data_IF_019283459712
#
_entry.id   IF_019283459712
#
_cell.length_a   1.000
_cell.length_b   1.000
_cell.length_c   1.000
_cell.angle_alpha   90.00
_cell.angle_beta   90.00
_cell.angle_gamma   90.00
#
_symmetry.space_group_name_H-M   'P 1'
#
loop_
_entity.id
_entity.type
_entity.pdbx_description
1 polymer ?
#
# COMPACT_ATOMS: atom_id res chain seq x y z
N UNK A 1 -2.48 31.51 -22.28
CA UNK A 1 -2.31 30.38 -23.35
C UNK A 1 -0.77 30.13 -23.09
N UNK A 2 0.30 30.71 -23.14
CA UNK A 2 1.75 30.21 -22.78
C UNK A 2 1.78 29.50 -21.35
N UNK A 3 1.04 30.04 -20.26
CA UNK A 3 1.24 29.16 -19.22
C UNK A 3 0.88 27.99 -19.03
N UNK A 4 -0.76 27.53 -19.89
CA UNK A 4 -0.76 26.24 -20.29
C UNK A 4 -0.59 25.19 -21.11
N UNK A 5 0.30 25.99 -22.15
CA UNK A 5 1.46 25.40 -22.89
C UNK A 5 2.68 25.02 -22.37
N UNK A 6 3.10 25.79 -20.69
CA UNK A 6 3.96 25.31 -20.56
C UNK A 6 4.08 24.45 -19.74
N UNK A 7 2.80 24.53 -18.76
CA UNK A 7 2.19 23.25 -17.63
C UNK A 7 2.14 21.63 -18.31
N UNK A 8 1.41 21.84 -19.72
CA UNK A 8 1.18 21.14 -20.68
C UNK A 8 2.76 20.03 -21.20
N UNK A 9 3.69 21.42 -21.07
CA UNK A 9 5.00 20.52 -21.74
C UNK A 9 5.72 20.19 -19.97
N UNK A 10 5.70 20.93 -19.05
CA UNK A 10 6.10 20.24 -18.24
C UNK A 10 5.83 18.61 -17.30
N UNK A 11 4.15 18.42 -17.69
CA UNK A 11 3.48 17.35 -17.35
C UNK A 11 3.37 16.34 -18.59
N UNK A 12 3.89 16.75 -19.75
CA UNK A 12 4.70 15.84 -20.62
C UNK A 12 5.63 15.46 -20.20
N UNK A 13 6.77 16.48 -20.06
CA UNK A 13 8.36 15.88 -19.46
C UNK A 13 8.38 14.86 -18.08
N UNK A 14 7.60 15.40 -17.39
CA UNK A 14 7.37 14.37 -16.09
C UNK A 14 6.90 13.08 -16.21
N UNK A 15 5.33 12.94 -17.12
CA UNK A 15 5.17 11.77 -18.27
C UNK A 15 6.48 10.75 -18.51
N UNK A 16 7.67 11.29 -19.38
CA UNK A 16 8.49 11.01 -20.46
C UNK A 16 9.43 10.64 -19.03
N UNK A 17 9.84 11.35 -18.01
CA UNK A 17 11.01 11.37 -16.90
C UNK A 17 10.12 9.61 -16.31
N UNK A 18 8.24 9.77 -16.17
CA UNK A 18 8.10 8.70 -15.13
C UNK A 18 8.43 7.57 -16.04
N UNK A 19 7.85 7.07 -17.36
CA UNK A 19 8.05 6.43 -18.41
C UNK A 19 9.16 5.68 -18.55
N UNK A 20 10.32 6.29 -18.35
CA UNK A 20 11.96 6.38 -18.49
C UNK A 20 12.27 5.46 -17.10
N UNK A 21 11.85 5.84 -16.24
CA UNK A 21 12.19 5.56 -14.85
C UNK A 21 12.54 4.69 -14.42
N UNK A 22 14.10 3.29 -14.22
CA UNK A 22 13.88 2.36 -13.97
C UNK A 22 12.88 1.08 -13.04
N UNK A 23 11.75 1.87 -12.48
CA UNK A 23 10.78 1.12 -11.76
C UNK A 23 11.05 0.61 -10.80
N UNK A 24 10.83 0.94 -9.76
CA UNK A 24 10.83 0.07 -8.10
C UNK A 24 12.43 0.17 -7.90
N UNK A 25 12.49 -0.21 -6.28
CA UNK A 25 13.98 -0.02 -5.54
C UNK A 25 14.85 -0.94 -6.56
N UNK A 26 14.54 -1.81 -7.39
CA UNK A 26 15.66 -2.99 -7.99
C UNK A 26 15.26 -4.22 -6.91
N UNK A 27 14.77 -4.34 -6.55
CA UNK A 27 14.23 -5.70 -5.96
C UNK A 27 13.88 -6.60 -7.14
N UNK A 28 14.17 -7.71 -6.85
CA UNK A 28 13.98 -8.82 -8.13
C UNK A 28 12.65 -9.37 -7.90
N UNK A 29 12.29 -9.81 -7.05
CA UNK A 29 10.89 -10.56 -6.85
C UNK A 29 9.83 -9.52 -7.02
N UNK A 30 10.30 -7.93 -7.06
CA UNK A 30 9.11 -6.80 -7.70
C UNK A 30 8.92 -6.84 -8.68
N UNK A 31 10.14 -7.18 -9.67
CA UNK A 31 10.14 -7.60 -11.26
C UNK A 31 8.78 -8.25 -11.76
N UNK A 32 9.62 -9.55 -10.93
CA UNK A 32 8.69 -11.21 -11.27
C UNK A 32 7.22 -11.04 -10.92
N UNK A 33 7.05 -10.00 -9.79
CA UNK A 33 5.44 -9.83 -9.42
C UNK A 33 4.99 -8.53 -10.60
N UNK A 34 6.04 -7.66 -11.03
CA UNK A 34 5.39 -6.64 -11.53
C UNK A 34 5.27 -5.27 -10.94
N UNK A 35 5.50 -5.37 -9.47
CA UNK A 35 5.21 -4.35 -8.85
C UNK A 35 5.73 -3.09 -8.11
N UNK A 36 7.40 -3.56 -8.73
CA UNK A 36 8.09 -2.70 -9.14
C UNK A 36 7.73 -0.73 -10.51
N UNK A 37 6.86 -1.34 -10.94
CA UNK A 37 5.99 -0.71 -11.84
C UNK A 37 4.58 -0.04 -11.03
N UNK A 38 4.40 0.36 -9.93
CA UNK A 38 3.28 0.57 -9.01
C UNK A 38 4.16 1.30 -7.78
N UNK A 39 3.37 2.36 -7.28
CA UNK A 39 3.46 2.92 -6.01
C UNK A 39 3.18 2.04 -4.79
N UNK A 40 4.14 0.85 -4.48
CA UNK A 40 3.75 0.62 -3.31
C UNK A 40 2.99 1.02 -2.04
N UNK A 41 1.63 0.25 -1.05
CA UNK A 41 1.28 1.13 -0.02
C UNK A 41 0.83 0.12 0.69
N UNK A 42 0.41 0.17 2.47
CA UNK A 42 -0.33 -0.38 2.92
C UNK A 42 -1.72 -0.35 2.96
N UNK A 43 -2.46 -0.78 2.66
CA UNK A 43 -3.82 -0.03 3.05
C UNK A 43 -4.72 -0.44 4.59
N UNK A 44 -4.56 0.76 4.84
CA UNK A 44 -4.75 0.86 6.52
C UNK A 44 -3.78 1.10 7.22
N UNK A 45 -4.21 0.77 8.57
CA UNK A 45 -3.10 1.15 9.86
C UNK A 45 -2.52 -0.07 9.85
N UNK A 46 -1.22 0.33 9.60
CA UNK A 46 -0.25 -0.73 10.04
C UNK A 46 0.53 -0.71 11.21
N UNK A 47 1.14 -1.78 11.59
CA UNK A 47 2.48 -1.35 12.98
C UNK A 47 3.77 -1.51 12.48
N UNK A 48 4.17 -1.76 11.04
CA UNK A 48 5.32 -1.69 10.67
C UNK A 48 6.35 -0.50 10.60
N UNK A 49 6.82 0.05 11.79
CA UNK A 49 7.66 0.62 11.93
C UNK A 49 8.81 1.31 11.13
N UNK A 50 8.95 0.32 10.36
CA UNK A 50 10.29 0.17 9.33
C UNK A 50 9.76 0.89 7.85
N UNK A 51 8.41 1.32 7.60
CA UNK A 51 8.23 1.62 6.36
C UNK A 51 7.60 3.22 6.82
N UNK A 52 8.54 4.17 7.31
CA UNK A 52 8.56 5.21 7.60
C UNK A 52 7.30 5.89 8.67
N UNK A 53 7.83 7.13 8.94
CA UNK A 53 6.80 7.96 9.86
C UNK A 53 5.47 8.95 9.37
N UNK A 54 5.67 9.18 8.45
CA UNK A 54 4.87 9.70 7.51
C UNK A 54 3.66 9.43 7.10
N UNK A 55 2.47 9.38 7.39
CA UNK A 55 1.16 8.65 6.93
C UNK A 55 0.68 10.20 6.07
N UNK A 56 0.04 9.40 5.10
CA UNK A 56 -0.36 10.20 3.42
C UNK A 56 -2.02 9.29 2.96
N UNK A 57 -2.46 9.88 3.26
CA UNK A 57 -4.09 9.68 3.46
C UNK A 57 -4.71 9.91 2.12
N UNK A 58 -4.99 9.24 1.30
CA UNK A 58 -5.41 9.05 0.12
C UNK A 58 -7.28 9.23 0.20
N UNK A 59 -7.84 9.85 -0.94
CA UNK A 59 -9.19 9.66 -1.13
C UNK A 59 -9.52 8.20 -1.92
N UNK A 60 -10.63 7.75 -1.11
CA UNK A 60 -10.67 6.27 -1.31
C UNK A 60 -11.18 6.14 -2.80
N UNK A 61 -11.20 7.35 -3.98
CA UNK A 61 -11.79 6.97 -5.48
C UNK A 61 -10.19 6.57 -6.11
N UNK A 62 -9.27 6.62 -5.20
CA UNK A 62 -7.66 6.31 -6.11
C UNK A 62 -8.05 4.99 -5.89
N UNK A 63 -8.63 4.02 -5.36
CA UNK A 63 -8.64 2.25 -5.48
C UNK A 63 -10.03 2.27 -6.33
N UNK A 64 -10.18 2.86 -7.38
CA UNK A 64 -11.31 2.81 -8.65
C UNK A 64 -10.44 3.12 -9.97
N UNK A 65 -9.14 3.69 -9.71
CA UNK A 65 -8.02 4.19 -10.76
C UNK A 65 -7.90 2.63 -11.22
N UNK A 66 -7.91 2.46 -12.40
CA UNK A 66 -7.97 1.23 -13.26
C UNK A 66 -6.48 0.54 -13.13
N UNK A 67 -4.93 1.28 -12.39
CA UNK A 67 -4.22 0.78 -12.49
C UNK A 67 -3.86 0.64 -10.89
N UNK A 68 -5.02 0.96 -10.22
CA UNK A 68 -4.67 0.55 -8.86
C UNK A 68 -5.65 -0.65 -8.72
N UNK A 69 -4.48 -1.77 -7.68
CA UNK A 69 -5.26 -2.85 -7.37
C UNK A 69 -4.74 -3.29 -5.65
N UNK A 70 -4.90 -4.39 -5.39
CA UNK A 70 -4.56 -4.76 -3.62
C UNK A 70 -4.92 -6.18 -3.56
N UNK A 71 -3.94 -6.47 -2.55
CA UNK A 71 -4.22 -7.98 -2.30
C UNK A 71 -4.16 -8.16 -0.60
N UNK A 72 -5.03 -9.25 -0.10
CA UNK A 72 -5.62 -9.40 1.76
C UNK A 72 -4.22 -9.43 2.53
N UNK A 73 -2.71 -9.33 1.97
CA UNK A 73 -1.70 -9.93 2.23
C UNK A 73 -0.23 -9.28 1.30
N UNK A 74 0.99 -9.35 1.60
CA UNK A 74 2.02 -8.96 0.88
C UNK A 74 1.90 -9.96 -0.35
N UNK A 75 2.27 -8.94 -1.84
CA UNK A 75 2.35 -9.59 -2.76
C UNK A 75 3.80 -11.12 -2.73
N UNK A 76 4.82 -10.51 -1.97
CA UNK A 76 5.93 -11.37 -1.57
C UNK A 76 5.59 -12.88 -0.87
N UNK A 77 4.38 -12.70 -0.28
CA UNK A 77 3.71 -14.07 0.48
C UNK A 77 3.50 -14.81 -0.43
N UNK A 78 2.94 -14.81 -2.06
CA UNK A 78 3.18 -15.69 -2.90
C UNK A 78 4.75 -16.51 -3.39
N UNK A 79 5.35 -15.51 -3.64
CA UNK A 79 6.36 -15.74 -3.82
C UNK A 79 7.27 -16.91 -2.84
N UNK A 80 6.92 -16.66 -1.65
CA UNK A 80 7.24 -17.71 -0.61
C UNK A 80 6.91 -18.58 -0.01
N UNK A 81 5.83 -18.87 -0.63
CA UNK A 81 4.62 -20.20 -0.33
C UNK A 81 3.76 -19.86 0.90
N UNK A 82 4.25 -18.61 1.69
CA UNK A 82 3.83 -18.10 2.68
C UNK A 82 2.02 -17.81 2.57
N UNK A 83 1.97 -17.81 1.61
CA UNK A 83 0.37 -17.13 0.96
C UNK A 83 -0.76 -18.71 1.49
N UNK A 84 -0.12 -20.14 1.24
CA UNK A 84 -1.16 -20.93 1.05
C UNK A 84 -0.99 -21.49 2.28
N UNK A 85 -0.11 -21.28 3.34
CA UNK A 85 -0.29 -21.80 4.97
C UNK A 85 -1.18 -20.68 5.31
N UNK A 86 -1.57 -19.06 5.35
CA UNK A 86 -2.26 -18.22 5.59
C UNK A 86 -3.91 -18.04 5.31
N UNK A 87 -3.68 -18.62 3.95
CA UNK A 87 -5.24 -18.71 2.99
C UNK A 87 -5.08 -19.89 2.09
N UNK A 88 -5.72 -21.05 3.33
CA UNK A 88 -5.92 -22.58 2.61
C UNK A 88 -6.51 -23.14 1.65
N UNK A 89 -7.74 -22.05 1.50
CA UNK A 89 -8.57 -22.12 0.40
C UNK A 89 -7.77 -21.60 -1.20
N UNK A 90 -6.47 -21.07 -1.12
CA UNK A 90 -5.62 -21.33 -2.33
C UNK A 90 -5.30 -22.87 -2.63
N UNK A 91 -5.26 -23.50 -2.33
CA UNK A 91 -4.94 -25.29 -2.32
C UNK A 91 -3.71 -25.34 -1.72
N UNK A 92 -3.28 -26.49 -2.50
CA UNK A 92 -1.74 -26.71 -2.42
C UNK A 92 -0.99 -25.72 -2.72
N UNK A 93 0.08 -25.65 -2.33
CA UNK A 93 1.30 -25.02 -2.95
C UNK A 93 1.93 -26.07 -4.29
N UNK A 94 2.18 -25.52 -5.36
CA UNK A 94 2.89 -26.60 -6.27
C UNK A 94 4.67 -25.90 -6.15
N UNK A 95 4.86 -25.07 -5.01
CA UNK A 95 6.28 -24.90 -5.42
C UNK A 95 6.92 -24.35 -6.80
N UNK A 96 6.16 -24.20 -7.74
CA UNK A 96 6.54 -23.72 -9.30
C UNK A 96 6.57 -22.12 -9.38
N UNK A 97 7.20 -21.60 -9.43
CA UNK A 97 7.73 -20.00 -9.26
C UNK A 97 6.34 -19.13 -10.40
N UNK A 98 6.43 -19.35 -11.20
CA UNK A 98 5.51 -19.34 -12.34
C UNK A 98 3.91 -19.20 -11.70
N UNK A 99 3.99 -20.05 -11.69
CA UNK A 99 2.35 -20.40 -11.10
C UNK A 99 2.24 -19.85 -10.12
N UNK A 100 2.88 -19.55 -9.13
CA UNK A 100 2.72 -18.41 -7.55
C UNK A 100 3.01 -17.01 -7.97
N UNK A 101 3.22 -16.53 -9.30
CA UNK A 101 3.29 -15.52 -9.77
C UNK A 101 2.11 -15.44 -10.56
N UNK A 102 1.83 -16.26 -11.53
CA UNK A 102 0.33 -15.90 -12.05
C UNK A 102 -1.26 -16.24 -10.71
N UNK A 103 -1.01 -16.55 -9.95
CA UNK A 103 -2.01 -17.12 -8.83
C UNK A 103 -1.71 -15.46 -8.09
N UNK A 104 -0.67 -15.01 -7.67
CA UNK A 104 -0.53 -13.27 -7.13
C UNK A 104 -1.48 -12.56 -8.43
N UNK A 105 -1.47 -12.72 -9.54
CA UNK A 105 -1.82 -11.59 -10.36
C UNK A 105 -3.29 -11.87 -10.51
N UNK A 106 -4.04 -13.39 -10.56
CA UNK A 106 -5.42 -13.56 -10.08
C UNK A 106 -5.59 -13.25 -8.79
N UNK A 107 -4.79 -12.50 -7.93
CA UNK A 107 -5.73 -12.68 -6.85
C UNK A 107 -5.77 -11.24 -6.37
N UNK A 108 -5.50 -10.59 -7.51
CA UNK A 108 -5.67 -8.59 -6.95
C UNK A 108 -6.86 -8.17 -7.54
N UNK A 109 -6.98 -7.47 -6.39
CA UNK A 109 -8.53 -6.74 -6.14
C UNK A 109 -8.29 -5.45 -6.71
N UNK A 110 -9.44 -4.72 -7.56
CA UNK A 110 -9.73 -3.39 -7.94
C UNK A 110 -11.21 -2.95 -7.48
N UNK A 111 -11.25 -1.86 -6.79
CA UNK A 111 -12.91 -1.26 -6.61
C UNK A 111 -13.67 -1.07 -7.42
N UNK A 112 -13.25 -0.93 -8.85
CA UNK A 112 -14.21 -0.65 -10.26
C UNK A 112 -14.11 -1.94 -10.81
N UNK A 113 -14.16 -3.23 -9.81
CA UNK A 113 -14.83 -4.35 -10.32
C UNK A 113 -15.88 -4.50 -9.38
N UNK A 114 -16.79 -4.92 -10.13
CA UNK A 114 -18.55 -5.38 -9.40
C UNK A 114 -17.79 -6.41 -8.49
N UNK A 115 -18.49 -6.59 -7.46
CA UNK A 115 -18.33 -7.44 -6.19
C UNK A 115 -16.96 -7.51 -5.90
N UNK A 116 -16.04 -6.33 -5.67
CA UNK A 116 -14.59 -6.39 -5.72
C UNK A 116 -14.86 -6.09 -3.74
N UNK A 117 -15.80 -5.81 -3.19
CA UNK A 117 -16.47 -5.55 -1.77
C UNK A 117 -16.74 -6.36 -0.89
N UNK A 118 -17.66 -7.37 -1.63
CA UNK A 118 -17.83 -8.67 -1.65
C UNK A 118 -16.66 -9.74 -1.39
N UNK A 119 -15.80 -9.59 -2.37
CA UNK A 119 -14.82 -10.73 -2.12
C UNK A 119 -13.74 -9.96 -1.22
N UNK A 120 -13.30 -9.16 -1.03
CA UNK A 120 -12.26 -8.41 -0.10
C UNK A 120 -13.14 -8.55 1.65
N UNK A 121 -14.87 -8.44 1.40
CA UNK A 121 -14.72 -8.54 2.59
C UNK A 121 -14.92 -10.34 3.41
N UNK A 122 -15.14 -11.01 2.36
CA UNK A 122 -14.91 -12.80 2.20
C UNK A 122 -13.35 -13.17 2.49
N UNK A 123 -12.46 -12.48 1.85
CA UNK A 123 -10.73 -12.45 2.16
C UNK A 123 -10.50 -12.20 3.67
N UNK A 124 -10.72 -10.87 3.92
CA UNK A 124 -10.26 -10.43 5.04
C UNK A 124 -11.38 -11.28 6.49
N UNK A 125 -13.08 -11.66 6.64
CA UNK A 125 -13.00 -12.88 7.16
C UNK A 125 -12.45 -14.02 7.20
N UNK A 126 -12.17 -14.52 6.07
CA UNK A 126 -11.61 -15.81 6.27
C UNK A 126 -9.89 -15.57 6.61
N UNK A 127 -9.38 -14.71 6.00
CA UNK A 127 -7.62 -14.49 7.07
C UNK A 127 -8.11 -14.24 7.94
N UNK A 128 -8.87 -13.32 9.06
CA UNK A 128 -9.05 -13.11 10.06
C UNK A 128 -9.34 -14.26 11.07
N UNK A 129 -10.27 -15.59 10.63
CA UNK A 129 -10.71 -16.71 10.82
C UNK A 129 -9.24 -17.71 11.12
N UNK A 130 -8.57 -17.20 9.99
CA UNK A 130 -7.37 -18.00 10.30
C UNK A 130 -6.08 -17.71 10.82
N UNK A 131 -5.98 -16.14 11.37
CA UNK A 131 -5.05 -15.60 12.37
C UNK A 131 -4.95 -16.17 13.65
N UNK A 132 -6.58 -15.68 13.77
CA UNK A 132 -7.23 -16.02 15.37
C UNK A 132 -7.63 -17.79 16.10
N UNK A 133 -7.55 -18.31 14.87
CA UNK A 133 -7.49 -19.82 15.11
C UNK A 133 -8.97 -19.86 14.84
N UNK A 134 -10.12 -19.57 14.78
CA UNK A 134 -11.35 -19.27 15.10
C UNK A 134 -11.79 -20.76 14.06
N UNK A 135 -13.14 -21.39 14.83
CA UNK A 135 -13.98 -22.01 13.72
C UNK A 135 -15.27 -22.11 13.07
N UNK A 136 -15.58 -20.34 13.51
CA UNK A 136 -16.86 -19.77 12.73
C UNK A 136 -16.58 -18.44 12.24
N UNK A 137 -18.07 -18.68 10.88
CA UNK A 137 -17.76 -17.54 10.23
C UNK A 137 -18.14 -15.99 10.94
N UNK A 138 -18.86 -16.59 12.02
CA UNK A 138 -19.44 -15.35 12.96
C UNK A 138 -18.30 -14.13 12.91
N UNK A 139 -17.91 -13.49 12.13
CA UNK A 139 -16.70 -11.76 12.41
C UNK A 139 -17.51 -10.76 12.52
N UNK A 140 -16.94 -10.23 13.60
CA UNK A 140 -17.71 -8.60 13.53
C UNK A 140 -16.59 -7.98 13.20
N UNK A 141 -16.55 -6.43 12.81
CA UNK A 141 -15.36 -5.13 13.03
C UNK A 141 -14.54 -5.60 13.98
N UNK A 142 -14.72 -5.73 14.96
CA UNK A 142 -14.14 -5.51 16.36
C UNK A 142 -13.01 -6.43 16.36
N UNK A 143 -13.48 -7.99 16.04
CA UNK A 143 -12.38 -9.45 15.87
C UNK A 143 -11.19 -8.82 14.32
N UNK A 144 -12.41 -8.13 13.46
CA UNK A 144 -11.04 -7.85 12.38
C UNK A 144 -10.18 -6.77 12.77
N UNK A 145 -10.40 -5.67 13.66
CA UNK A 145 -9.45 -5.07 14.03
C UNK A 145 -8.43 -5.16 15.16
N UNK A 146 -9.20 -5.98 16.01
CA UNK A 146 -8.03 -7.11 17.15
C UNK A 146 -6.88 -7.37 16.24
N UNK A 147 -7.27 -8.48 15.32
CA UNK A 147 -5.98 -9.11 14.38
C UNK A 147 -5.66 -7.73 13.44
N UNK A 148 -6.01 -7.00 13.05
CA UNK A 148 -5.44 -5.88 12.33
C UNK A 148 -4.14 -5.25 13.05
N UNK A 149 -4.79 -5.08 14.26
CA UNK A 149 -3.66 -4.56 15.10
C UNK A 149 -2.58 -5.61 16.20
N UNK A 150 -2.54 -6.93 15.94
CA UNK A 150 -1.88 -7.48 16.20
C UNK A 150 -1.12 -8.35 15.02
N UNK A 151 -1.43 -7.85 13.96
CA UNK A 151 -0.42 -8.39 12.41
C UNK A 151 0.93 -7.87 12.61
N UNK A 152 1.89 -8.19 11.50
CA UNK A 152 2.81 -7.44 10.80
C UNK A 152 2.06 -6.66 10.17
N UNK A 153 2.81 -5.74 9.01
CA UNK A 153 2.37 -4.99 8.39
C UNK A 153 2.23 -6.10 6.95
N UNK A 154 2.85 -7.14 6.67
CA UNK A 154 3.31 -8.38 5.57
C UNK A 154 1.56 -9.00 5.75
N UNK A 155 1.15 -9.46 6.68
CA UNK A 155 -0.26 -9.61 7.01
C UNK A 155 -1.12 -9.25 7.02
N UNK A 156 -1.33 -7.51 6.57
CA UNK A 156 -2.49 -6.63 6.25
C UNK A 156 -2.27 -6.67 4.33
N UNK A 157 -3.49 -5.24 4.21
CA UNK A 157 -3.70 -5.50 2.98
C UNK A 157 -2.76 -4.92 2.07
N UNK A 158 -2.13 -5.53 1.15
CA UNK A 158 -1.01 -4.61 0.31
C UNK A 158 -1.86 -3.88 -0.81
N UNK A 159 -1.67 -2.97 -1.23
CA UNK A 159 -1.91 -1.82 -2.16
C UNK A 159 -0.52 -1.94 -3.53
N UNK A 160 -0.99 -1.48 -4.35
CA UNK A 160 -0.22 -0.82 -5.62
C UNK A 160 -0.87 -0.10 -6.30
N UNK A 161 -0.69 1.12 -5.81
CA UNK A 161 -1.08 2.61 -6.66
C UNK A 161 -0.31 2.87 -7.89
N UNK A 162 -0.96 4.02 -9.13
CA UNK A 162 -0.65 4.11 -9.97
C UNK A 162 0.44 4.81 -9.77
N UNK A 163 1.56 4.98 -10.85
CA UNK A 163 2.52 5.56 -10.10
C UNK A 163 2.74 6.92 -10.69
N UNK A 164 1.86 7.51 -11.59
CA UNK A 164 1.36 8.91 -11.21
C UNK A 164 0.56 9.54 -9.98
N UNK A 165 0.35 10.05 -9.37
CA UNK A 165 -0.61 10.24 -8.15
C UNK A 165 -1.07 11.77 -8.27
N UNK A 166 -1.70 12.57 -8.89
CA UNK A 166 -1.99 13.51 -8.38
C UNK A 166 -2.50 14.44 -7.48
N UNK A 167 -1.60 15.48 -6.77
CA UNK A 167 -1.82 15.20 -5.38
C UNK A 167 -3.36 15.77 -4.52
N UNK A 168 -4.31 16.43 -5.49
CA UNK A 168 -5.82 16.05 -5.34
C UNK A 168 -6.44 14.92 -5.52
N UNK A 169 -5.64 13.63 -5.23
CA UNK A 169 -6.14 12.32 -4.72
C UNK A 169 -5.85 12.57 -3.25
N UNK A 170 -4.71 13.22 -2.60
CA UNK A 170 -4.47 13.17 -1.07
C UNK A 170 -5.27 13.89 -0.13
N UNK A 171 -6.06 13.21 0.36
CA UNK A 171 -6.29 13.62 0.87
C UNK A 171 -6.18 14.87 2.13
N UNK A 172 -5.48 14.26 3.12
CA UNK A 172 -4.57 14.83 4.24
C UNK A 172 -3.13 13.82 4.45
N UNK A 173 -2.41 15.12 5.10
CA UNK A 173 -1.09 14.12 5.70
C UNK A 173 -0.80 14.15 7.33
N UNK A 174 -0.50 13.03 7.77
CA UNK A 174 0.37 13.17 9.32
C UNK A 174 1.79 12.92 8.67
N UNK A 175 2.52 14.17 9.57
CA UNK A 175 3.80 14.51 9.33
C UNK A 175 4.18 14.60 11.23
N UNK A 176 5.60 13.46 11.89
CA UNK A 176 5.83 13.98 12.56
C UNK A 176 6.57 15.92 12.66
N UNK A 177 6.38 16.23 13.79
CA UNK A 177 6.98 17.87 13.88
C UNK A 177 8.35 18.05 13.63
N UNK A 178 9.24 16.93 14.09
CA UNK A 178 10.67 16.74 13.60
C UNK A 178 10.78 16.79 12.40
N UNK A 179 10.58 15.96 11.50
CA UNK A 179 10.38 15.33 10.59
C UNK A 179 9.98 16.67 9.53
N UNK A 180 8.87 17.49 9.99
CA UNK A 180 8.15 18.66 9.38
C UNK A 180 9.65 19.66 9.51
N UNK A 181 9.73 20.24 10.66
CA UNK A 181 10.88 20.91 11.11
C UNK A 181 12.31 20.73 9.88
N UNK A 182 12.71 19.71 10.07
CA UNK A 182 13.60 19.63 9.39
C UNK A 182 13.72 19.75 7.32
N UNK A 183 12.40 19.79 6.82
CA UNK A 183 12.20 19.80 5.60
C UNK A 183 13.05 21.34 5.20
N UNK A 184 13.11 21.60 3.73
CA UNK A 184 13.26 22.96 3.45
C UNK A 184 12.29 23.82 3.34
N UNK A 185 13.16 25.56 3.63
CA UNK A 185 11.89 26.18 3.41
C UNK A 185 11.01 26.23 1.92
N UNK A 186 11.56 25.92 1.15
CA UNK A 186 10.95 25.35 -0.05
C UNK A 186 10.10 24.82 -0.04
N UNK A 187 10.50 23.49 0.85
CA UNK A 187 9.19 22.17 0.82
C UNK A 187 8.32 22.36 1.50
N UNK A 188 8.28 23.30 3.00
CA UNK A 188 7.30 23.97 3.59
C UNK A 188 6.53 24.80 2.87
N UNK A 189 7.04 25.62 2.46
CA UNK A 189 6.03 26.24 1.74
C UNK A 189 5.27 25.73 0.23
N UNK A 190 5.86 24.67 -0.10
CA UNK A 190 5.11 23.93 -1.74
C UNK A 190 4.02 23.32 -0.90
N UNK A 191 4.46 22.67 0.43
CA UNK A 191 3.47 21.68 1.31
C UNK A 191 2.09 22.47 1.74
N UNK A 192 2.90 23.64 2.51
CA UNK A 192 1.81 24.51 2.69
C UNK A 192 0.76 25.06 1.82
N UNK A 193 1.39 25.43 0.44
CA UNK A 193 0.72 25.71 -0.53
C UNK A 193 -0.65 25.15 -1.17
N UNK A 194 -0.18 23.91 -1.27
CA UNK A 194 -0.98 22.58 -1.67
C UNK A 194 -1.92 22.12 -0.87
N UNK A 195 -1.71 21.74 0.31
CA UNK A 195 -2.51 21.11 1.09
C UNK A 195 -3.10 21.82 2.12
N UNK A 196 -2.72 23.10 2.53
CA UNK A 196 -3.58 24.13 3.83
C UNK A 196 -3.69 23.34 4.65
N UNK A 197 -4.91 23.39 5.32
CA UNK A 197 -5.41 22.85 6.44
C UNK A 197 -5.32 21.16 6.17
N UNK A 198 -5.12 20.73 5.38
CA UNK A 198 -4.99 18.84 4.78
C UNK A 198 -3.67 18.32 5.61
N UNK A 199 -2.71 18.80 6.70
CA UNK A 199 -1.78 18.36 6.87
C UNK A 199 -2.02 18.73 8.61
N UNK A 200 -1.71 17.50 9.08
CA UNK A 200 -1.89 17.51 11.08
C UNK A 200 0.03 17.19 11.05
N UNK A 201 0.85 17.80 12.21
CA UNK A 201 1.43 17.92 12.74
C UNK A 201 1.12 16.48 13.77
N UNK A 202 1.90 15.97 13.64
CA UNK A 202 1.72 15.05 15.30
C UNK A 202 3.08 15.27 16.39
N UNK A 203 3.24 14.77 17.17
CA UNK A 203 4.07 14.76 17.98
C UNK A 203 4.81 13.38 17.92
N UNK A 204 5.97 13.89 17.83
CA UNK A 204 6.76 12.63 17.96
C UNK A 204 6.92 12.05 19.33
N UNK A 205 5.87 11.07 19.41
CA UNK A 205 5.62 10.18 20.58
C UNK A 205 6.38 8.68 20.43
N UNK A 206 7.52 8.61 19.38
CA UNK A 206 8.37 7.23 19.17
C UNK A 206 9.52 7.26 20.32
N UNK A 207 10.24 6.67 20.54
CA UNK A 207 11.66 6.08 20.55
C UNK A 207 12.74 6.42 19.55
N UNK A 208 13.21 7.09 19.14
CA UNK A 208 14.17 7.30 18.24
C UNK A 208 14.97 6.16 17.60
N UNK A 209 15.36 5.04 18.13
CA UNK A 209 15.69 4.12 17.77
C UNK A 209 14.84 2.72 18.48
N UNK A 210 13.89 2.45 17.53
CA UNK A 210 13.38 1.04 17.58
C UNK A 210 14.13 -0.09 16.67
N UNK A 211 14.49 -1.10 17.44
CA UNK A 211 15.32 -2.02 16.63
C UNK A 211 14.89 -2.35 15.30
N UNK A 212 15.82 -2.47 14.55
CA UNK A 212 15.29 -2.97 12.78
C UNK A 212 14.69 -3.37 13.49
N UNK A 213 13.10 -4.10 12.78
CA UNK A 213 11.95 -4.90 13.01
C UNK A 213 12.77 -6.21 12.24
N UNK A 214 12.43 -7.18 12.39
CA UNK A 214 12.92 -8.50 12.03
C UNK A 214 12.88 -7.94 10.20
N UNK A 215 13.88 -8.48 9.56
CA UNK A 215 14.10 -8.49 8.16
C UNK A 215 13.13 -9.21 7.36
N UNK A 216 11.97 -8.24 6.56
CA UNK A 216 11.23 -8.46 5.64
C UNK A 216 11.65 -9.94 5.35
N UNK A 217 10.50 -10.97 4.86
CA UNK A 217 10.92 -12.14 4.33
C UNK A 217 11.29 -12.19 3.11
#
# INVERSE_FOLDING_TARGET
>A
MEAIKAKTMEIAEASMNLHMNPCGIGFGKDKDLGTDKTVFSILGPHLGHYYGDVFIVFKREILHHPDANFTIQAATSFISGNAFTSRPWLGADSGVHEERVKLYNASKLNASMPGYDYTAALELIAFTIMGLKKKSMDMDLDKIFERWFSVDSHATIEGHLPQLIPLNYIDHIYIPQNLYDALSDASRRAINANFKHRITRVKHDGEANQPGGPRGP
#
